data_IF_011797975978
#
_entry.id   IF_011797975978
#
_cell.length_a   1.000
_cell.length_b   1.000
_cell.length_c   1.000
_cell.angle_alpha   90.00
_cell.angle_beta   90.00
_cell.angle_gamma   90.00
#
_symmetry.space_group_name_H-M   'P 1'
#
loop_
_entity.id
_entity.type
_entity.pdbx_description
1 polymer ?
#
# COMPACT_ATOMS: atom_id res chain seq x y z
N UNK A 1 2.90 -5.64 -34.27
CA UNK A 1 2.02 -4.26 -33.24
C UNK A 1 1.40 -3.69 -33.96
N UNK A 2 0.33 -3.99 -33.44
CA UNK A 2 -1.17 -2.76 -33.64
C UNK A 2 -1.43 -1.56 -33.94
N UNK A 3 -0.81 -0.82 -34.78
CA UNK A 3 -1.05 0.40 -35.04
C UNK A 3 -2.19 0.94 -33.97
N UNK A 4 -1.72 1.46 -32.77
CA UNK A 4 -2.53 2.18 -31.78
C UNK A 4 -3.79 3.18 -32.75
N UNK A 5 -4.57 3.21 -32.92
CA UNK A 5 -5.62 4.21 -33.45
C UNK A 5 -5.57 5.43 -32.18
N UNK A 6 -5.88 6.92 -32.87
CA UNK A 6 -5.96 7.78 -32.22
C UNK A 6 -7.81 7.79 -31.28
N UNK A 7 -7.98 6.57 -31.51
CA UNK A 7 -9.54 6.19 -31.05
C UNK A 7 -9.33 5.41 -29.70
N UNK A 8 -8.25 5.22 -29.57
CA UNK A 8 -7.55 4.09 -28.34
C UNK A 8 -7.15 4.81 -27.25
N UNK A 9 -7.11 5.98 -27.56
CA UNK A 9 -6.36 7.75 -26.38
C UNK A 9 -6.66 7.31 -25.18
N UNK A 10 -7.72 6.46 -24.41
CA UNK A 10 -7.90 6.43 -23.34
C UNK A 10 -8.60 5.09 -22.72
N UNK A 11 -7.59 4.27 -22.61
CA UNK A 11 -7.97 2.83 -21.79
C UNK A 11 -7.12 3.05 -21.07
N UNK A 12 -6.87 2.17 -19.55
CA UNK A 12 -6.35 1.99 -18.62
C UNK A 12 -5.17 1.40 -18.97
N UNK A 13 -4.88 0.87 -20.24
CA UNK A 13 -3.51 0.73 -21.03
C UNK A 13 -2.50 1.71 -21.17
N UNK A 14 -3.35 2.61 -21.98
CA UNK A 14 -2.78 3.64 -22.52
C UNK A 14 -2.28 5.15 -21.40
N UNK A 15 -3.23 4.68 -20.09
CA UNK A 15 -2.88 5.67 -19.50
C UNK A 15 -2.05 5.33 -18.30
N UNK A 16 -1.57 3.93 -18.50
CA UNK A 16 -0.33 3.34 -17.58
C UNK A 16 0.69 3.94 -17.68
N UNK A 17 0.74 3.74 -19.32
CA UNK A 17 1.86 3.97 -20.02
C UNK A 17 2.14 5.40 -20.17
N UNK A 18 1.74 6.18 -20.32
CA UNK A 18 1.44 7.78 -20.32
C UNK A 18 2.13 8.34 -18.66
N UNK A 19 1.56 8.11 -17.70
CA UNK A 19 1.83 8.03 -16.59
C UNK A 19 3.29 7.97 -16.14
N UNK A 20 4.09 6.75 -16.53
CA UNK A 20 5.17 6.63 -16.03
C UNK A 20 6.47 6.06 -17.26
N UNK A 21 5.42 7.15 -18.66
CA UNK A 21 6.76 6.97 -19.90
C UNK A 21 7.11 5.85 -20.60
N UNK A 22 6.12 4.73 -20.54
CA UNK A 22 6.72 3.38 -21.40
C UNK A 22 6.48 3.52 -22.66
N UNK A 23 7.04 3.01 -23.29
CA UNK A 23 7.42 2.65 -24.66
C UNK A 23 8.09 1.43 -25.11
N UNK A 24 8.05 0.91 -26.27
CA UNK A 24 8.37 -0.07 -26.80
C UNK A 24 10.04 -0.29 -26.65
N UNK A 25 10.54 0.61 -25.81
CA UNK A 25 11.95 0.41 -25.56
C UNK A 25 11.94 -0.09 -24.23
N UNK A 26 11.14 -0.18 -23.35
CA UNK A 26 10.85 -0.53 -21.86
C UNK A 26 11.02 -1.69 -21.47
N UNK A 27 12.16 -2.17 -20.55
CA UNK A 27 11.91 -3.45 -19.89
C UNK A 27 11.57 -3.07 -18.83
N UNK A 28 10.88 -3.88 -18.60
CA UNK A 28 9.09 -4.30 -17.74
C UNK A 28 9.45 -5.73 -16.71
N UNK A 29 9.65 -5.11 -15.70
CA UNK A 29 9.70 -5.99 -14.53
C UNK A 29 8.65 -6.30 -13.57
N UNK A 30 8.05 -7.77 -13.48
CA UNK A 30 6.80 -7.80 -12.52
C UNK A 30 7.12 -9.08 -11.82
N UNK A 31 7.74 -8.90 -10.66
CA UNK A 31 7.67 -9.77 -9.35
C UNK A 31 6.83 -10.47 -8.96
N UNK A 32 5.46 -9.69 -9.11
CA UNK A 32 3.98 -9.95 -8.43
C UNK A 32 3.35 -10.86 -9.34
N UNK A 33 2.62 -11.64 -8.54
CA UNK A 33 1.52 -12.55 -9.55
C UNK A 33 0.74 -11.97 -10.76
N UNK A 34 0.80 -12.61 -12.16
CA UNK A 34 -0.01 -11.93 -12.37
C UNK A 34 -1.29 -11.90 -12.61
N UNK A 35 -2.27 -12.85 -11.80
CA UNK A 35 -3.92 -12.59 -11.76
C UNK A 35 -4.13 -11.73 -10.90
N UNK A 36 -3.56 -10.89 -10.57
CA UNK A 36 -3.92 -9.33 -9.91
C UNK A 36 -3.99 -8.63 -10.82
N UNK A 37 -4.97 -7.65 -10.46
CA UNK A 37 -5.21 -6.06 -11.42
C UNK A 37 -4.04 -5.55 -11.96
N UNK A 38 -3.45 -5.05 -11.03
CA UNK A 38 -2.53 -4.36 -11.20
C UNK A 38 -1.19 -4.86 -11.93
N UNK A 39 -0.27 -6.24 -11.80
CA UNK A 39 0.54 -6.63 -12.50
C UNK A 39 -0.14 -6.90 -14.07
N UNK A 40 -1.38 -7.47 -13.98
CA UNK A 40 -1.50 -8.15 -15.19
C UNK A 40 -2.27 -6.79 -16.18
N UNK A 41 -2.37 -5.53 -15.49
CA UNK A 41 -2.60 -4.34 -16.21
C UNK A 41 -1.58 -3.50 -16.98
N UNK A 42 -0.19 -3.94 -15.69
CA UNK A 42 0.62 -3.28 -16.63
C UNK A 42 1.52 -4.14 -17.12
N UNK A 43 1.74 -5.20 -16.87
CA UNK A 43 2.31 -6.44 -17.95
C UNK A 43 1.63 -5.62 -19.18
N UNK A 44 0.11 -5.97 -18.98
CA UNK A 44 -0.32 -5.78 -20.83
C UNK A 44 -0.40 -4.61 -21.40
N UNK A 45 -0.23 -3.36 -20.13
CA UNK A 45 0.46 -2.17 -21.33
C UNK A 45 1.63 -1.81 -21.80
N UNK A 46 2.51 -2.54 -21.18
CA UNK A 46 3.77 -2.47 -21.79
C UNK A 46 3.77 -3.43 -23.30
N UNK A 47 3.45 -4.81 -22.80
CA UNK A 47 3.52 -5.53 -23.82
C UNK A 47 2.55 -5.02 -25.09
N UNK A 48 1.60 -4.38 -24.86
CA UNK A 48 0.77 -3.62 -26.04
C UNK A 48 1.66 -2.95 -26.29
N UNK A 49 2.45 -1.80 -26.16
CA UNK A 49 3.73 -0.82 -26.40
C UNK A 49 4.40 -1.99 -26.79
N UNK A 50 4.78 -3.19 -27.40
CA UNK A 50 5.99 -3.59 -28.02
C UNK A 50 7.21 -3.37 -26.88
N UNK A 51 6.97 -3.57 -26.11
CA UNK A 51 8.00 -3.98 -24.47
C UNK A 51 8.59 -4.87 -24.63
N UNK A 52 9.65 -4.91 -23.37
CA UNK A 52 9.94 -6.40 -22.88
C UNK A 52 9.41 -6.82 -22.01
N UNK A 53 8.48 -7.65 -21.54
CA UNK A 53 8.41 -7.99 -19.91
C UNK A 53 9.09 -9.14 -18.91
N UNK A 54 9.95 -9.06 -17.99
CA UNK A 54 11.05 -9.65 -17.08
C UNK A 54 9.77 -10.07 -16.26
N UNK A 55 9.56 -11.51 -16.05
CA UNK A 55 8.06 -11.86 -15.06
C UNK A 55 9.28 -13.41 -13.99
N UNK A 56 8.62 -12.55 -12.99
CA UNK A 56 9.55 -13.60 -11.91
C UNK A 56 8.06 -14.27 -11.40
N UNK A 57 8.57 -15.70 -11.49
CA UNK A 57 8.32 -16.63 -11.25
C UNK A 57 7.36 -16.94 -9.58
N UNK A 58 8.49 -16.22 -8.88
CA UNK A 58 8.34 -15.56 -7.45
C UNK A 58 8.76 -14.87 -6.78
N UNK A 59 8.95 -13.86 -6.21
CA UNK A 59 9.76 -12.39 -5.59
C UNK A 59 10.37 -13.09 -4.40
N UNK A 60 11.64 -13.35 -4.75
CA UNK A 60 12.70 -12.86 -4.15
C UNK A 60 14.15 -11.45 -4.18
N UNK A 61 14.22 -11.25 -3.38
CA UNK A 61 15.03 -10.02 -3.20
C UNK A 61 16.50 -10.00 -3.93
N UNK A 62 17.16 -10.92 -4.35
CA UNK A 62 18.46 -11.00 -5.07
C UNK A 62 18.41 -11.66 -6.60
N UNK A 63 17.07 -12.06 -6.64
CA UNK A 63 16.92 -12.43 -7.76
C UNK A 63 16.07 -11.50 -8.52
N UNK A 64 15.28 -10.35 -7.85
CA UNK A 64 14.86 -9.81 -8.49
C UNK A 64 15.88 -8.48 -8.85
N UNK A 65 17.00 -8.27 -7.39
CA UNK A 65 18.60 -7.56 -8.38
C UNK A 65 18.86 -7.76 -9.57
N UNK A 66 19.33 -9.18 -9.59
CA UNK A 66 19.58 -9.81 -10.82
C UNK A 66 18.85 -9.65 -11.73
N UNK A 67 18.01 -9.24 -12.05
CA UNK A 67 17.23 -9.68 -13.31
C UNK A 67 16.85 -7.80 -13.82
N UNK A 68 17.39 -7.27 -13.15
CA UNK A 68 17.44 -5.50 -12.83
C UNK A 68 18.63 -5.42 -13.84
N UNK A 69 19.84 -5.83 -12.99
CA UNK A 69 21.26 -5.60 -13.94
C UNK A 69 21.27 -6.73 -15.32
N UNK A 70 20.81 -7.81 -14.87
CA UNK A 70 20.78 -8.50 -16.41
C UNK A 70 20.41 -8.53 -17.56
N UNK A 71 19.08 -8.42 -17.11
CA UNK A 71 17.98 -7.60 -18.59
C UNK A 71 17.66 -5.67 -18.87
N UNK A 72 19.00 -4.85 -18.15
CA UNK A 72 18.61 -3.52 -18.04
C UNK A 72 17.17 -3.38 -17.89
N UNK A 73 16.44 -3.86 -16.73
CA UNK A 73 15.21 -3.65 -16.31
C UNK A 73 15.10 -1.58 -16.22
N UNK A 74 14.22 -1.06 -16.87
CA UNK A 74 13.71 0.28 -16.95
C UNK A 74 12.51 0.76 -15.92
N UNK A 75 11.71 0.04 -16.02
CA UNK A 75 10.88 -0.01 -15.43
C UNK A 75 9.66 -1.17 -14.88
N UNK A 76 9.32 -1.14 -13.37
CA UNK A 76 9.36 -2.18 -12.11
C UNK A 76 7.76 -1.79 -11.21
N UNK A 77 7.38 -2.93 -11.08
CA UNK A 77 6.36 -2.63 -10.29
C UNK A 77 6.51 -3.20 -8.63
N UNK A 78 6.08 -2.88 -7.76
CA UNK A 78 6.34 -3.53 -6.37
C UNK A 78 5.36 -3.27 -5.22
N UNK A 79 5.39 -4.05 -4.38
CA UNK A 79 4.41 -3.30 -3.37
C UNK A 79 5.30 -3.58 -1.63
N UNK A 80 4.61 -2.57 -1.08
CA UNK A 80 5.85 -1.99 0.27
C UNK A 80 6.19 -3.02 1.17
N UNK A 81 5.93 -4.31 1.46
CA UNK A 81 6.30 -5.58 2.07
C UNK A 81 7.93 -6.10 1.15
N UNK A 82 8.04 -5.28 0.12
CA UNK A 82 8.84 -6.22 -0.89
C UNK A 82 10.01 -5.11 -0.77
N UNK A 83 10.05 -3.82 -0.34
CA UNK A 83 10.99 -2.90 0.15
C UNK A 83 11.28 -2.86 1.53
N UNK A 84 10.79 -3.31 2.42
CA UNK A 84 10.84 -3.84 3.33
C UNK A 84 12.08 -5.15 3.81
N UNK A 85 11.55 -6.07 2.82
CA UNK A 85 12.87 -7.23 2.54
C UNK A 85 14.06 -6.58 1.84
N UNK A 86 13.92 -5.51 0.51
CA UNK A 86 15.08 -5.09 0.24
C UNK A 86 15.91 -4.62 1.10
N UNK A 87 15.19 -3.67 2.26
CA UNK A 87 16.42 -2.80 3.06
C UNK A 87 16.67 -3.83 4.12
N UNK A 88 16.17 -4.87 4.44
CA UNK A 88 16.17 -5.86 5.39
C UNK A 88 17.55 -6.56 4.68
N UNK A 89 18.24 -6.65 3.22
CA UNK A 89 18.82 -7.77 2.55
C UNK A 89 20.50 -6.98 3.27
N UNK A 90 21.15 -7.83 3.23
CA UNK A 90 22.71 -7.87 4.02
C UNK A 90 23.29 -6.39 2.80
N UNK A 91 23.77 -5.42 3.23
CA UNK A 91 24.41 -4.13 2.51
C UNK A 91 25.40 -4.84 1.82
N UNK A 92 26.16 -6.23 1.74
CA UNK A 92 27.42 -6.34 0.93
C UNK A 92 26.27 -6.93 -0.62
N UNK A 93 25.35 -7.77 -0.71
CA UNK A 93 24.48 -7.79 -1.28
C UNK A 93 23.56 -7.04 -2.16
N UNK A 94 23.07 -6.11 -1.14
CA UNK A 94 22.89 -4.40 -1.94
C UNK A 94 23.29 -4.10 -2.89
N UNK A 95 24.48 -3.90 -2.78
CA UNK A 95 26.12 -3.27 -3.52
C UNK A 95 26.11 -4.00 -4.44
N UNK A 96 25.91 -5.09 -4.66
CA UNK A 96 26.72 -6.18 -5.39
C UNK A 96 26.16 -5.95 -7.09
N UNK A 97 24.60 -5.43 -7.26
CA UNK A 97 24.42 -5.30 -8.54
C UNK A 97 24.15 -3.90 -9.09
N UNK A 98 24.26 -3.69 -10.50
CA UNK A 98 24.15 -2.28 -11.23
C UNK A 98 22.61 -1.81 -11.20
N UNK A 99 22.31 -1.07 -10.50
CA UNK A 99 20.88 -0.73 -11.06
C UNK A 99 20.80 0.41 -11.53
N UNK A 100 21.69 1.01 -12.31
CA UNK A 100 21.50 2.01 -13.36
C UNK A 100 20.94 2.18 -14.16
N UNK A 101 20.04 1.47 -14.94
CA UNK A 101 19.17 0.92 -15.59
C UNK A 101 17.69 1.33 -15.45
N UNK A 102 17.41 1.38 -14.01
CA UNK A 102 16.04 1.24 -13.76
C UNK A 102 15.69 2.65 -13.06
N UNK A 103 14.73 3.40 -14.35
CA UNK A 103 14.24 4.52 -13.84
C UNK A 103 12.86 4.73 -13.33
N UNK A 104 12.17 3.75 -13.28
CA UNK A 104 10.84 4.07 -12.67
C UNK A 104 10.66 2.44 -12.18
N UNK A 105 10.22 3.00 -10.67
CA UNK A 105 9.82 1.54 -9.35
C UNK A 105 8.29 2.50 -9.11
N UNK A 106 7.27 1.67 -9.85
CA UNK A 106 5.71 1.87 -9.65
C UNK A 106 5.70 1.40 -8.41
N UNK A 107 4.59 1.85 -7.61
CA UNK A 107 4.23 0.92 -6.32
C UNK A 107 3.03 1.26 -5.79
N UNK A 108 2.06 0.19 -4.99
CA UNK A 108 1.16 0.51 -4.77
C UNK A 108 0.41 -0.52 -3.97
N UNK A 109 -1.05 -1.27 -3.46
CA UNK A 109 -1.36 -1.91 -3.35
C UNK A 109 -1.64 -2.14 -1.86
N UNK A 110 -0.69 -1.37 -0.71
CA UNK A 110 -0.96 -1.08 0.71
C UNK A 110 0.19 0.33 0.79
N UNK A 111 -0.25 1.04 1.76
CA UNK A 111 0.49 2.03 2.40
C UNK A 111 2.01 1.98 2.74
N UNK A 112 2.48 2.76 2.27
CA UNK A 112 4.13 2.63 2.52
C UNK A 112 4.63 3.09 3.45
N UNK A 113 5.50 2.61 4.43
CA UNK A 113 5.87 3.43 5.78
C UNK A 113 6.51 4.48 5.28
N UNK A 114 6.57 5.86 6.12
CA UNK A 114 7.27 6.96 5.05
C UNK A 114 8.78 6.31 5.69
N UNK A 115 9.59 5.86 6.48
CA UNK A 115 10.86 5.07 6.61
C UNK A 115 10.91 4.70 5.26
N UNK A 116 10.49 3.81 5.02
CA UNK A 116 10.62 2.71 4.09
C UNK A 116 10.99 3.08 2.56
N UNK A 117 9.93 4.41 2.02
CA UNK A 117 10.24 4.89 1.07
C UNK A 117 10.90 5.71 1.29
N UNK A 118 11.63 6.84 2.23
CA UNK A 118 12.58 7.73 2.26
C UNK A 118 14.24 6.84 1.83
N UNK A 119 13.97 5.56 2.82
CA UNK A 119 15.21 4.38 2.66
C UNK A 119 15.13 3.92 1.44
N UNK A 120 14.56 3.96 0.69
CA UNK A 120 14.29 3.06 -0.71
C UNK A 120 14.31 4.18 -1.56
N UNK A 121 14.40 5.19 -2.02
CA UNK A 121 14.51 7.07 -2.26
C UNK A 121 16.21 7.10 -2.36
N UNK A 122 16.46 7.21 -1.15
CA UNK A 122 17.89 7.27 -0.93
C UNK A 122 18.55 6.17 -1.60
N UNK A 123 18.33 4.47 -1.74
CA UNK A 123 19.41 3.79 -2.22
C UNK A 123 19.06 3.77 -3.51
N UNK A 124 17.61 3.78 -4.38
CA UNK A 124 17.07 3.86 -5.96
C UNK A 124 17.39 5.00 -6.36
N UNK A 125 17.36 5.75 -5.56
CA UNK A 125 17.52 7.40 -6.39
C UNK A 125 15.85 7.55 -6.77
N UNK A 126 15.34 8.79 -6.49
CA UNK A 126 14.01 9.82 -7.33
C UNK A 126 13.17 8.77 -8.16
N UNK A 127 13.40 7.77 -8.40
CA UNK A 127 12.65 6.80 -9.72
C UNK A 127 10.98 6.34 -8.44
N UNK A 128 11.01 6.71 -7.74
CA UNK A 128 9.47 5.56 -6.66
C UNK A 128 8.43 6.67 -7.40
N UNK A 129 7.02 5.75 -7.50
CA UNK A 129 6.06 6.32 -7.95
C UNK A 129 5.21 5.78 -7.37
N UNK A 130 4.12 6.31 -6.46
CA UNK A 130 3.19 5.63 -5.96
C UNK A 130 1.81 5.81 -6.55
N UNK A 131 1.03 5.08 -6.69
CA UNK A 131 -0.45 5.33 -6.66
C UNK A 131 -1.29 4.52 -5.95
N UNK A 132 -2.19 5.33 -5.39
CA UNK A 132 -3.69 4.88 -4.56
C UNK A 132 -4.83 4.48 -5.82
N UNK A 133 -5.32 3.20 -5.55
CA UNK A 133 -6.65 3.40 -6.92
C UNK A 133 -7.14 1.55 -6.29
N UNK A 134 -8.42 1.11 -6.94
CA UNK A 134 -9.12 0.17 -6.40
C UNK A 134 -9.63 -0.47 -7.55
N UNK A 135 -9.84 -2.01 -7.24
CA UNK A 135 -10.14 -2.73 -8.47
C UNK A 135 -11.61 -2.43 -9.10
N UNK A 136 -12.07 -1.95 -8.51
CA UNK A 136 -13.43 -1.36 -8.67
C UNK A 136 -12.96 0.17 -9.52
N UNK A 137 -12.23 0.80 -10.01
CA UNK A 137 -11.20 1.55 -11.09
C UNK A 137 -12.77 3.04 -11.03
N UNK A 138 -12.78 3.47 -9.67
CA UNK A 138 -13.20 4.45 -9.07
C UNK A 138 -12.78 5.76 -8.88
N UNK A 139 -11.64 5.78 -9.55
CA UNK A 139 -10.47 7.21 -9.26
C UNK A 139 -8.97 6.08 -8.99
N UNK A 140 -8.28 7.43 -8.82
CA UNK A 140 -6.59 6.88 -8.68
C UNK A 140 -6.07 8.12 -8.37
N UNK A 141 -5.06 8.57 -7.22
CA UNK A 141 -4.02 9.50 -7.07
C UNK A 141 -2.60 8.52 -7.27
N UNK A 142 -1.91 10.12 -7.78
CA UNK A 142 -0.50 9.60 -8.29
C UNK A 142 0.48 10.32 -7.09
N UNK A 143 1.83 10.08 -6.96
CA UNK A 143 2.92 10.44 -6.84
C UNK A 143 4.10 10.42 -6.77
N UNK A 144 5.17 11.31 -7.79
CA UNK A 144 6.44 10.88 -7.77
C UNK A 144 7.55 11.19 -6.91
N UNK A 145 8.70 10.77 -6.40
CA UNK A 145 9.56 10.79 -5.24
C UNK A 145 9.65 12.14 -4.85
N UNK A 146 9.76 13.17 -5.94
CA UNK A 146 10.45 14.28 -5.82
C UNK A 146 8.79 15.44 -4.74
N UNK A 147 7.72 14.73 -5.45
CA UNK A 147 6.46 15.56 -4.59
C UNK A 147 6.11 15.12 -3.39
N UNK A 148 6.36 13.63 -2.95
CA UNK A 148 6.74 12.91 -2.03
C UNK A 148 7.67 13.12 -1.13
N UNK A 149 8.70 13.43 -1.24
CA UNK A 149 9.51 14.09 -0.29
C UNK A 149 9.36 15.59 -0.24
N UNK A 150 8.11 16.24 -0.20
CA UNK A 150 7.85 17.78 0.18
C UNK A 150 6.43 16.79 0.79
N UNK A 151 5.64 15.82 0.51
CA UNK A 151 4.38 16.01 1.46
C UNK A 151 4.39 13.92 1.92
N UNK A 152 5.35 14.15 2.60
CA UNK A 152 5.85 12.64 3.15
C UNK A 152 4.71 12.29 3.91
N UNK A 153 4.29 11.11 3.27
CA UNK A 153 3.11 10.02 4.16
C UNK A 153 1.82 10.05 2.95
N UNK A 154 1.40 11.19 2.39
CA UNK A 154 1.12 11.26 1.12
C UNK A 154 0.94 9.98 -0.29
N UNK A 155 -0.27 9.91 -0.45
CA UNK A 155 -0.21 8.82 -1.54
C UNK A 155 -1.01 9.45 -2.69
N UNK A 156 -0.38 10.91 -3.30
CA UNK A 156 -0.80 11.89 -4.20
C UNK A 156 -2.27 12.48 -4.28
N UNK A 157 -1.76 13.16 -5.27
CA UNK A 157 -3.69 14.03 -5.91
C UNK A 157 -4.01 13.18 -7.13
N UNK A 158 -5.35 13.48 -7.10
CA UNK A 158 -6.42 12.87 -7.93
C UNK A 158 -5.79 13.22 -9.35
N UNK A 159 -5.36 11.97 -10.05
CA UNK A 159 -5.39 12.21 -11.38
C UNK A 159 -6.80 12.53 -12.05
N UNK A 160 -7.59 11.86 -11.54
CA UNK A 160 -9.35 11.76 -12.28
C UNK A 160 -10.23 12.57 -11.58
N UNK A 161 -10.73 13.71 -11.38
CA UNK A 161 -12.03 13.89 -11.06
C UNK A 161 -11.45 14.32 -9.20
N UNK A 162 -12.09 15.24 -8.63
CA UNK A 162 -12.24 15.46 -7.36
C UNK A 162 -12.45 14.18 -6.31
N UNK A 163 -11.15 14.38 -5.54
CA UNK A 163 -11.70 13.55 -4.24
C UNK A 163 -12.27 14.36 -3.15
N UNK A 164 -13.31 13.75 -2.21
CA UNK A 164 -13.85 14.42 -1.34
C UNK A 164 -13.81 13.52 0.10
N UNK A 165 -13.06 14.29 1.37
CA UNK A 165 -13.00 13.66 2.55
C UNK A 165 -14.51 13.82 2.98
N UNK A 166 -15.78 13.12 3.78
CA UNK A 166 -16.61 12.98 3.91
C UNK A 166 -16.86 12.42 5.24
N UNK A 167 -17.45 13.15 6.47
CA UNK A 167 -18.21 12.63 7.38
C UNK A 167 -19.08 11.30 7.73
N UNK A 168 -19.63 11.13 8.51
CA UNK A 168 -20.66 10.13 8.53
C UNK A 168 -21.92 10.66 8.31
N UNK A 169 -22.13 11.88 8.19
CA UNK A 169 -23.41 12.60 7.54
C UNK A 169 -23.23 12.60 5.97
N UNK A 170 -22.23 12.56 6.16
CA UNK A 170 -21.87 12.57 4.06
C UNK A 170 -21.99 13.96 3.41
N UNK A 171 -21.27 15.01 4.69
CA UNK A 171 -20.81 16.16 4.39
C UNK A 171 -19.21 16.40 4.42
N UNK A 172 -18.89 17.43 3.18
CA UNK A 172 -17.70 17.36 3.60
C UNK A 172 -16.89 18.35 4.94
N UNK A 173 -15.99 17.40 5.25
CA UNK A 173 -15.30 18.11 6.26
C UNK A 173 -13.91 19.03 5.74
N UNK A 174 -13.43 20.25 7.17
CA UNK A 174 -12.32 20.72 6.65
C UNK A 174 -10.98 20.11 6.38
N UNK A 175 -10.27 20.93 5.69
CA UNK A 175 -8.99 20.70 5.22
C UNK A 175 -8.09 20.17 6.20
N UNK A 176 -7.26 19.30 5.84
CA UNK A 176 -6.41 18.24 7.51
C UNK A 176 -7.25 17.61 8.17
N UNK A 177 -8.76 17.87 8.22
CA UNK A 177 -9.64 16.68 9.18
C UNK A 177 -9.90 15.22 8.26
N UNK A 178 -10.13 14.29 9.37
CA UNK A 178 -9.79 12.93 8.76
C UNK A 178 -11.43 12.67 8.50
N UNK A 179 -11.72 11.96 7.47
CA UNK A 179 -12.92 11.57 6.81
C UNK A 179 -12.80 10.14 5.71
N UNK A 180 -14.08 10.14 5.58
CA UNK A 180 -14.12 8.56 4.64
C UNK A 180 -13.81 9.03 2.86
N UNK A 181 -12.86 8.74 2.62
CA UNK A 181 -12.21 9.13 1.34
C UNK A 181 -13.10 8.83 -0.07
N UNK A 182 -13.64 9.52 -0.56
CA UNK A 182 -14.59 9.28 -1.87
C UNK A 182 -14.07 10.12 -3.14
N UNK A 183 -14.35 9.56 -4.47
CA UNK A 183 -13.98 9.97 -5.87
C UNK A 183 -15.43 10.40 -6.24
N UNK A 184 -15.45 11.80 -6.91
CA UNK A 184 -16.60 11.53 -7.83
C UNK A 184 -16.20 12.70 -8.79
N UNK A 185 -17.10 12.93 -9.80
CA UNK A 185 -17.40 14.19 -10.89
C UNK A 185 -17.70 12.90 -11.99
N UNK A 186 -18.16 13.82 -13.20
CA UNK A 186 -18.50 13.05 -14.31
C UNK A 186 -17.42 11.57 -14.73
N UNK A 187 -16.46 11.57 -14.08
CA UNK A 187 -15.45 10.74 -14.63
C UNK A 187 -15.74 9.23 -13.70
N UNK A 188 -16.42 9.76 -12.79
CA UNK A 188 -16.22 8.59 -11.56
C UNK A 188 -17.29 6.98 -12.63
N UNK A 189 -16.12 6.40 -12.19
CA UNK A 189 -17.00 5.21 -12.74
C UNK A 189 -18.10 4.38 -11.80
N UNK A 190 -18.68 4.24 -12.48
CA UNK A 190 -20.04 3.28 -11.74
C UNK A 190 -19.61 1.83 -11.78
N UNK A 191 -19.34 1.13 -10.93
CA UNK A 191 -19.14 -0.60 -10.46
C UNK A 191 -20.15 -0.84 -9.56
N UNK A 192 -20.26 -2.63 -9.95
CA UNK A 192 -21.04 -3.38 -8.74
C UNK A 192 -20.65 -4.29 -8.09
N UNK A 193 -20.36 -4.40 -7.37
CA UNK A 193 -20.08 -5.88 -6.28
C UNK A 193 -20.63 -6.65 -6.69
N UNK A 194 -20.31 -7.98 -7.28
CA UNK A 194 -21.50 -9.31 -7.88
C UNK A 194 -22.13 -9.93 -6.55
N UNK A 195 -23.25 -9.93 -6.87
CA UNK A 195 -23.90 -10.41 -5.72
C UNK A 195 -24.34 -10.02 -4.51
N UNK A 196 -23.44 -8.61 -4.35
CA UNK A 196 -23.70 -7.63 -3.32
C UNK A 196 -23.89 -6.59 -3.22
N UNK A 197 -25.72 -6.27 -3.75
CA UNK A 197 -26.39 -4.87 -3.71
C UNK A 197 -25.70 -3.90 -2.53
N UNK A 198 -26.02 -4.66 -1.49
CA UNK A 198 -25.81 -3.98 0.22
C UNK A 198 -24.20 -3.13 -0.11
N UNK A 199 -23.25 -4.44 -0.35
CA UNK A 199 -22.31 -3.49 -0.32
C UNK A 199 -21.82 -2.40 -1.58
N UNK A 200 -22.76 -3.13 -2.76
CA UNK A 200 -22.75 -1.81 -3.37
C UNK A 200 -23.45 -0.43 -3.58
N UNK A 201 -24.56 -0.52 -2.81
CA UNK A 201 -24.89 0.83 -1.83
C UNK A 201 -24.44 1.37 -0.86
N UNK A 202 -23.59 0.78 -0.42
CA UNK A 202 -22.65 1.46 0.57
C UNK A 202 -21.25 2.05 0.48
N UNK A 203 -21.13 1.64 -0.83
CA UNK A 203 -19.79 1.99 -1.49
C UNK A 203 -20.15 3.70 -2.32
N UNK A 204 -21.49 3.82 -2.82
CA UNK A 204 -21.89 4.66 -3.58
C UNK A 204 -22.74 5.84 -3.06
N UNK A 205 -22.49 6.94 -2.69
CA UNK A 205 -23.48 8.00 -1.97
C UNK A 205 -24.23 8.41 -3.11
N UNK A 206 -25.43 8.94 -2.72
CA UNK A 206 -26.67 9.59 -3.40
C UNK A 206 -26.24 10.52 -4.45
N UNK A 207 -25.05 10.99 -4.20
CA UNK A 207 -24.60 12.08 -5.53
C UNK A 207 -23.67 11.20 -6.44
N UNK A 208 -23.30 9.72 -6.41
CA UNK A 208 -22.70 9.16 -7.55
C UNK A 208 -21.24 9.06 -7.02
N UNK A 209 -20.85 9.36 -5.65
CA UNK A 209 -19.38 9.52 -5.44
C UNK A 209 -19.36 7.93 -4.80
N UNK A 210 -17.76 7.69 -4.80
CA UNK A 210 -17.30 6.41 -4.52
C UNK A 210 -16.52 5.84 -3.41
N UNK A 211 -16.66 5.14 -2.71
CA UNK A 211 -15.66 4.84 -1.90
C UNK A 211 -15.29 3.48 -1.90
N UNK A 212 -13.72 3.47 -1.46
CA UNK A 212 -13.20 2.15 -1.59
C UNK A 212 -13.16 2.00 -0.07
N UNK A 213 -13.41 2.68 1.47
CA UNK A 213 -14.33 2.10 2.71
C UNK A 213 -12.58 2.65 3.48
N UNK A 214 -11.83 3.40 2.71
CA UNK A 214 -10.31 3.95 3.43
C UNK A 214 -11.22 5.43 3.81
N UNK A 215 -10.09 6.03 5.39
CA UNK A 215 -9.98 7.16 6.33
C UNK A 215 -8.87 7.64 5.27
N UNK A 216 -9.31 9.33 5.43
CA UNK A 216 -7.87 9.93 5.66
C UNK A 216 -8.29 10.97 5.41
N UNK A 217 -7.16 12.32 4.83
CA UNK A 217 -7.73 13.26 4.99
C UNK A 217 -6.89 14.06 3.78
N UNK A 218 -7.58 15.17 3.21
CA UNK A 218 -6.19 16.25 1.86
C UNK A 218 -6.08 17.32 3.10
N UNK A 219 -4.28 17.36 2.67
CA UNK A 219 -3.97 19.21 3.19
C UNK A 219 -4.20 19.82 2.04
N UNK A 220 -4.00 21.00 2.47
CA UNK A 220 -4.36 22.80 1.80
C UNK A 220 -3.97 22.84 0.11
N UNK A 221 -3.19 21.74 -0.23
CA UNK A 221 -2.26 21.61 -1.33
C UNK A 221 -3.27 20.68 -2.00
N UNK A 222 -3.85 19.58 -1.66
CA UNK A 222 -4.85 18.53 -2.17
C UNK A 222 -4.38 17.08 -2.10
N UNK A 223 -3.21 16.85 -1.53
CA UNK A 223 -2.52 15.76 -1.41
C UNK A 223 -3.33 15.00 -0.46
N UNK A 224 -3.36 13.50 -0.97
CA UNK A 224 -4.31 12.62 -0.10
C UNK A 224 -3.30 11.85 0.96
N UNK A 225 -3.58 11.78 2.06
CA UNK A 225 -3.21 11.37 3.16
C UNK A 225 -4.05 10.02 3.90
N UNK A 226 -3.41 8.47 3.98
CA UNK A 226 -4.35 7.82 4.02
C UNK A 226 -4.26 7.67 5.63
N UNK A 227 -4.94 7.34 6.38
CA UNK A 227 -4.67 6.76 7.76
C UNK A 227 -5.05 5.50 7.99
N UNK A 228 -5.92 5.31 7.72
CA UNK A 228 -6.75 3.39 7.94
C UNK A 228 -7.83 3.25 6.70
N UNK A 229 -8.04 1.77 7.04
CA UNK A 229 -9.84 1.47 6.76
C UNK A 229 -10.39 1.58 7.77
N UNK A 230 -11.47 1.98 8.02
CA UNK A 230 -12.92 2.37 8.48
C UNK A 230 -13.04 1.07 9.96
N UNK A 231 -12.85 -0.48 8.83
CA UNK A 231 -13.51 -1.38 8.83
C UNK A 231 -12.25 -1.84 9.94
N UNK A 232 -11.15 -1.29 10.22
CA UNK A 232 -9.99 -1.70 10.80
C UNK A 232 -9.31 -0.79 12.41
N UNK A 233 -10.31 0.54 12.09
CA UNK A 233 -10.09 1.38 13.40
C UNK A 233 -10.43 0.38 14.73
N UNK A 234 -10.00 1.10 15.44
CA UNK A 234 -9.81 0.63 17.11
C UNK A 234 -10.64 1.39 18.01
N UNK A 235 -11.45 1.35 18.35
CA UNK A 235 -11.63 2.38 19.58
C UNK A 235 -11.49 2.29 20.83
N UNK A 236 -10.74 2.54 21.47
CA UNK A 236 -10.13 2.02 22.94
C UNK A 236 -10.83 3.54 23.69
N UNK A 237 -11.42 3.61 24.82
CA UNK A 237 -11.83 4.41 25.35
C UNK A 237 -12.06 5.84 25.04
N UNK A 238 -13.22 5.61 23.77
CA UNK A 238 -13.27 6.54 23.60
C UNK A 238 -12.66 7.32 22.24
N UNK A 239 -10.98 6.64 22.05
CA UNK A 239 -10.35 7.56 21.04
C UNK A 239 -10.05 6.39 19.85
N UNK A 240 -10.24 7.21 18.75
CA UNK A 240 -9.48 5.83 17.57
C UNK A 240 -8.21 6.00 17.39
N UNK A 241 -8.12 4.93 16.94
CA UNK A 241 -6.71 4.27 16.80
C UNK A 241 -6.61 3.63 15.69
N UNK A 242 -5.73 3.93 14.99
CA UNK A 242 -5.43 3.48 13.39
C UNK A 242 -4.58 2.78 13.76
N UNK A 243 -4.64 1.53 13.42
CA UNK A 243 -3.46 0.09 13.49
C UNK A 243 -2.29 0.41 13.11
N UNK A 244 -2.41 0.89 11.58
CA UNK A 244 -1.11 0.91 10.54
C UNK A 244 0.14 2.44 11.11
N UNK A 245 0.17 2.63 12.33
CA UNK A 245 0.95 3.87 12.85
C UNK A 245 1.53 2.72 13.25
N UNK A 246 1.13 1.80 14.19
CA UNK A 246 1.85 0.51 14.92
C UNK A 246 2.24 -0.05 14.09
N UNK A 247 2.08 -0.61 13.19
CA UNK A 247 2.19 -1.47 12.37
C UNK A 247 3.89 -1.08 11.21
N UNK A 248 3.81 0.19 10.86
CA UNK A 248 4.82 0.62 10.26
C UNK A 248 5.84 0.72 11.05
N UNK A 249 5.66 1.26 12.43
CA UNK A 249 6.97 1.29 13.58
C UNK A 249 7.21 0.20 13.67
N UNK A 250 6.56 -0.79 14.17
CA UNK A 250 6.55 -2.64 13.92
C UNK A 250 7.91 -3.32 13.37
N UNK A 251 7.10 -3.18 11.92
CA UNK A 251 7.80 -3.39 10.72
C UNK A 251 9.20 -3.06 10.76
N UNK A 252 9.35 -1.78 11.08
CA UNK A 252 10.72 -1.24 10.88
C UNK A 252 11.87 -2.58 11.97
N UNK A 253 11.28 -2.49 13.32
CA UNK A 253 12.50 -3.16 14.17
C UNK A 253 13.16 -4.65 13.21
N UNK A 254 14.19 -4.54 13.92
CA UNK A 254 15.22 -5.66 13.42
C UNK A 254 14.76 -7.64 13.28
N UNK A 255 14.21 -7.75 14.51
CA UNK A 255 13.31 -9.20 15.02
C UNK A 255 12.16 -9.00 14.34
N UNK A 256 11.29 -8.14 13.86
CA UNK A 256 10.08 -8.35 13.16
C UNK A 256 10.43 -8.51 11.71
N UNK A 257 9.83 -9.79 11.08
CA UNK A 257 9.67 -10.10 9.65
C UNK A 257 8.55 -9.07 8.88
N UNK A 258 7.04 -9.56 9.67
CA UNK A 258 6.20 -9.16 9.34
C UNK A 258 4.86 -8.79 10.60
N UNK A 259 4.05 -7.84 10.69
CA UNK A 259 2.98 -7.65 11.13
C UNK A 259 1.92 -7.40 10.90
N UNK A 260 1.05 -7.29 12.19
CA UNK A 260 -0.95 -7.16 12.01
C UNK A 260 -1.29 -6.59 13.24
N UNK A 261 -1.78 -5.34 13.53
CA UNK A 261 -2.49 -4.79 14.34
C UNK A 261 -3.71 -4.35 14.24
N UNK A 262 -4.57 -5.14 15.83
CA UNK A 262 -5.84 -4.63 15.25
C UNK A 262 -6.79 -4.57 16.80
N UNK A 263 -7.72 -3.89 16.96
CA UNK A 263 -8.35 -4.28 18.16
C UNK A 263 -8.98 -5.52 18.89
N UNK A 264 -8.94 -5.90 19.66
CA UNK A 264 -9.87 -7.13 20.48
C UNK A 264 -10.28 -6.52 21.66
N UNK A 265 -11.62 -7.13 22.15
CA UNK A 265 -12.33 -6.64 23.16
C UNK A 265 -11.42 -6.75 24.46
N UNK A 266 -11.84 -5.23 24.99
CA UNK A 266 -11.10 -5.30 26.36
C UNK A 266 -13.17 -4.28 27.37
N UNK A 267 -12.75 -5.29 28.29
CA UNK A 267 -14.13 -4.37 29.55
C UNK A 267 -14.10 -2.96 29.74
N UNK A 268 -13.08 -2.58 30.05
CA UNK A 268 -12.79 -1.31 30.27
C UNK A 268 -13.13 -0.09 29.09
N UNK A 269 -12.49 -0.50 28.50
CA UNK A 269 -11.74 0.39 27.26
C UNK A 269 -12.70 0.27 25.71
N UNK A 270 -13.82 -0.87 25.91
CA UNK A 270 -14.42 -1.04 24.86
C UNK A 270 -13.35 -2.44 23.78
N UNK A 271 -12.20 -2.03 23.29
CA UNK A 271 -11.75 -2.38 22.53
C UNK A 271 -10.00 -2.15 23.09
N UNK A 272 -8.78 -2.89 23.27
CA UNK A 272 -7.51 -2.46 23.04
C UNK A 272 -6.59 -3.01 21.85
N UNK A 273 -5.27 -2.61 21.71
CA UNK A 273 -4.85 -2.76 20.95
C UNK A 273 -3.66 -3.50 20.90
N UNK A 274 -3.91 -5.10 19.87
CA UNK A 274 -3.10 -6.20 19.80
C UNK A 274 -2.43 -5.85 18.90
N UNK A 275 -1.17 -6.72 18.84
CA UNK A 275 -0.34 -7.07 17.31
C UNK A 275 0.17 -8.85 17.60
N UNK A 276 -0.12 -8.97 16.43
CA UNK A 276 0.28 -10.27 16.12
C UNK A 276 1.73 -10.03 15.30
N UNK A 277 3.10 -10.83 15.63
CA UNK A 277 4.02 -10.76 14.85
C UNK A 277 4.36 -11.68 14.69
N UNK A 278 5.02 -11.53 13.25
CA UNK A 278 5.85 -13.15 12.54
C UNK A 278 7.24 -12.11 13.11
N UNK A 279 8.45 -13.68 13.75
CA UNK A 279 9.38 -12.70 14.03
C UNK A 279 10.45 -13.07 12.83
N UNK A 280 11.58 -12.73 12.43
CA UNK A 280 12.70 -12.52 11.85
C UNK A 280 13.10 -13.78 11.85
N UNK A 281 13.66 -14.03 13.36
CA UNK A 281 13.89 -16.02 13.70
C UNK A 281 12.59 -16.17 14.51
N UNK A 282 12.52 -17.19 14.49
CA UNK A 282 11.68 -18.13 15.34
C UNK A 282 11.37 -17.79 16.73
N UNK A 283 12.96 -18.53 16.91
CA UNK A 283 13.86 -18.85 17.97
C UNK A 283 13.44 -17.32 19.58
N UNK A 284 13.17 -16.55 18.38
CA UNK A 284 13.06 -15.73 19.10
C UNK A 284 11.95 -14.86 19.78
N UNK A 285 10.98 -15.61 19.28
CA UNK A 285 9.42 -15.70 19.73
C UNK A 285 9.39 -16.05 21.19
N UNK A 286 8.85 -14.54 21.77
CA UNK A 286 8.13 -14.95 23.49
C UNK A 286 8.02 -14.49 24.48
N UNK A 287 7.73 -14.16 25.75
CA UNK A 287 8.20 -12.91 26.81
C UNK A 287 8.56 -12.01 26.48
N UNK A 288 10.45 -12.84 26.40
CA UNK A 288 11.21 -11.15 25.97
C UNK A 288 10.95 -10.23 24.74
N UNK A 289 10.66 -11.07 23.64
CA UNK A 289 10.50 -10.22 22.73
C UNK A 289 9.41 -8.92 22.73
N UNK A 290 8.40 -9.98 23.51
CA UNK A 290 7.05 -9.45 23.58
C UNK A 290 7.34 -7.86 24.43
N UNK A 291 8.11 -7.94 25.48
CA UNK A 291 8.78 -7.17 26.01
C UNK A 291 9.30 -6.21 25.38
N UNK A 292 9.87 -6.52 24.95
CA UNK A 292 10.76 -5.42 23.82
C UNK A 292 10.28 -5.12 22.90
N UNK A 293 9.81 -5.35 22.23
CA UNK A 293 8.53 -5.09 21.07
C UNK A 293 7.42 -3.92 21.42
N UNK A 294 7.00 -4.02 23.04
CA UNK A 294 6.10 -3.16 23.55
C UNK A 294 7.10 -2.03 24.27
N UNK A 295 8.19 -1.84 24.93
CA UNK A 295 8.79 -1.58 24.95
C UNK A 295 9.24 -0.16 23.69
N UNK A 296 9.82 -0.79 22.89
CA UNK A 296 10.40 -0.09 21.32
C UNK A 296 8.80 0.71 21.15
N UNK A 297 7.56 0.26 20.84
CA UNK A 297 6.51 1.42 20.82
C UNK A 297 6.35 2.24 21.73
N UNK A 298 6.29 1.90 23.01
CA UNK A 298 6.29 3.34 23.93
C UNK A 298 7.22 4.12 24.45
N UNK A 299 8.51 3.76 23.44
CA UNK A 299 9.26 4.79 23.58
C UNK A 299 9.61 5.82 22.22
N UNK A 300 8.64 5.46 21.30
CA UNK A 300 8.32 5.80 19.77
C UNK A 300 7.05 6.18 19.51
N UNK A 301 6.03 6.38 19.96
CA UNK A 301 4.71 6.95 19.88
C UNK A 301 3.93 6.25 21.49
N UNK A 302 2.50 7.11 21.06
CA UNK A 302 1.75 7.47 22.39
C UNK A 302 1.19 5.83 22.74
N UNK A 303 1.73 5.82 24.29
CA UNK A 303 1.21 4.69 24.95
C UNK A 303 -0.12 4.05 24.67
N UNK A 304 -1.13 5.15 24.02
CA UNK A 304 -2.41 4.51 24.10
C UNK A 304 -2.16 3.58 22.38
N UNK A 305 -1.41 3.56 21.65
CA UNK A 305 -1.64 3.13 20.45
C UNK A 305 -0.36 2.29 20.33
N UNK A 306 0.14 1.91 21.37
CA UNK A 306 0.99 0.89 21.88
C UNK A 306 0.02 -0.27 22.14
N UNK A 307 0.53 -1.46 21.44
CA UNK A 307 0.12 -2.68 21.48
C UNK A 307 -0.16 -3.08 23.49
N UNK A 308 -0.95 -3.87 23.91
CA UNK A 308 -1.01 -4.45 25.33
C UNK A 308 -0.48 -5.37 25.28
N UNK A 309 -0.47 -6.31 24.41
CA UNK A 309 -0.36 -7.62 23.97
C UNK A 309 0.35 -7.99 22.69
N UNK A 310 1.28 -8.74 22.25
CA UNK A 310 1.98 -9.51 21.39
C UNK A 310 1.82 -10.58 21.11
N UNK A 311 1.41 -11.34 20.28
CA UNK A 311 1.17 -12.95 19.67
C UNK A 311 2.16 -13.16 18.79
N UNK A 312 2.45 -14.39 18.30
CA UNK A 312 3.93 -15.04 17.50
C UNK A 312 2.86 -16.03 16.54
N UNK A 313 3.50 -15.49 15.24
CA UNK A 313 2.81 -16.72 14.28
C UNK A 313 4.29 -16.62 13.69
N UNK A 314 4.15 -18.05 12.90
CA UNK A 314 5.57 -18.84 12.21
C UNK A 314 5.31 -17.99 11.01
N UNK A 315 4.08 -17.74 9.99
CA UNK A 315 3.72 -16.42 8.93
C UNK A 315 2.64 -16.50 9.08
N UNK A 316 2.21 -15.03 8.88
CA UNK A 316 0.69 -14.45 9.15
C UNK A 316 0.10 -14.57 7.62
N UNK A 317 -1.05 -14.29 7.91
CA UNK A 317 -1.94 -14.83 6.33
C UNK A 317 -2.12 -13.43 5.36
N UNK A 318 -1.58 -14.16 4.13
CA UNK A 318 -1.32 -13.14 3.72
C UNK A 318 -1.40 -13.83 2.23
N UNK A 319 -2.28 -12.92 1.26
CA UNK A 319 -2.88 -12.81 0.16
C UNK A 319 -1.74 -13.74 -0.88
N UNK A 320 -1.50 -13.97 -1.75
CA UNK A 320 -0.35 -14.57 -2.71
C UNK A 320 -0.09 -13.07 -3.55
N UNK A 321 -0.72 -12.07 -3.37
CA UNK A 321 -1.05 -10.66 -3.51
C UNK A 321 0.35 -9.85 -2.80
N UNK A 322 0.39 -10.66 -1.44
CA UNK A 322 1.22 -9.95 -0.52
C UNK A 322 -0.15 -9.30 0.71
N UNK A 323 -1.20 -8.87 0.54
CA UNK A 323 -1.89 -8.14 1.09
C UNK A 323 -2.46 -9.24 2.19
N UNK A 324 -2.46 -8.35 3.25
CA UNK A 324 -2.45 -9.03 4.60
C UNK A 324 -3.79 -9.39 5.17
N UNK A 325 -4.21 -10.73 5.49
CA UNK A 325 -6.05 -11.13 5.77
C UNK A 325 -5.97 -10.69 7.46
N UNK A 326 -5.98 -9.92 7.49
CA UNK A 326 -6.20 -8.93 9.01
C UNK A 326 -7.80 -9.92 9.82
N UNK A 327 -8.25 -9.95 8.72
CA UNK A 327 -9.54 -10.32 9.60
C UNK A 327 -9.51 -11.75 10.25
N UNK A 328 -8.40 -12.55 9.17
CA UNK A 328 -8.41 -13.89 9.68
C UNK A 328 -7.75 -13.70 11.02
N UNK A 329 -6.60 -13.40 11.52
CA UNK A 329 -6.45 -12.79 12.68
C UNK A 329 -6.78 -12.38 13.77
N UNK A 330 -7.59 -11.29 13.10
CA UNK A 330 -8.60 -10.79 14.41
C UNK A 330 -9.99 -11.40 14.98
N UNK A 331 -10.42 -12.41 14.02
CA UNK A 331 -11.37 -13.29 14.21
C UNK A 331 -11.15 -14.66 14.86
N UNK A 332 -9.96 -14.41 15.40
CA UNK A 332 -9.48 -15.52 16.40
C UNK A 332 -9.90 -15.09 17.75
N UNK A 333 -9.82 -13.70 18.24
CA UNK A 333 -9.87 -12.85 19.08
C UNK A 333 -11.08 -12.54 19.37
N UNK A 334 -12.42 -12.26 18.47
CA UNK A 334 -13.42 -12.35 19.11
C UNK A 334 -14.22 -12.73 18.65
N UNK A 335 -15.60 -13.14 19.87
CA UNK A 335 -16.19 -14.19 19.84
C UNK A 335 -17.23 -14.58 19.19
#
# INVERSE_FOLDING_TARGET
PLPYSEEDEDTALSRALMIYAGSEESIYLSPAPLYHAAPLTFNSAFLAAGATSVILEKFDEESALKAIEDFKVTHSQWVPTMFVRFLKMDPSIKSKYDLSSHQVAIHAAAPCPVVVKEQMIEWWGPILHEYYAGTENNGMTVINSEEWLEHKGSVGRSLFGPLHILDEEGKEVAVGETGGVYFGGDTATTFEYHNDKEKTESAITKDGMSSLGDVGYLDDEGYLYLTDRKSFMIISGGVNIYPKETEDLLVMHPKVADVAVFGVPNEEMGEEVKAVVQPANLDDAGPNLEAELIAYCKENMSSIKSPRSIDFEEELPRHPTGKLYKRLLKDKYWP
#
